data_IF_919286658351
#
_entry.id   IF_919286658351
#
_cell.length_a   1.000
_cell.length_b   1.000
_cell.length_c   1.000
_cell.angle_alpha   90.00
_cell.angle_beta   90.00
_cell.angle_gamma   90.00
#
_symmetry.space_group_name_H-M   'P 1'
#
loop_
_entity.id
_entity.type
_entity.pdbx_description
1 polymer ?
#
# COMPACT_ATOMS: atom_id res chain seq x y z
N UNK A 1 48.92 10.24 -15.75
CA UNK A 1 49.02 11.27 -15.06
C UNK A 1 46.75 11.75 -14.90
N UNK A 2 47.08 12.14 -16.26
CA UNK A 2 45.60 13.06 -16.28
C UNK A 2 44.76 12.07 -16.98
N UNK A 3 44.94 10.59 -17.30
CA UNK A 3 43.98 9.58 -17.80
C UNK A 3 43.69 8.97 -16.61
N UNK A 4 44.87 8.80 -15.89
CA UNK A 4 44.49 7.95 -14.35
C UNK A 4 43.66 8.76 -13.23
N UNK A 5 43.67 9.86 -13.15
CA UNK A 5 42.88 10.76 -12.83
C UNK A 5 41.34 10.91 -13.07
N UNK A 6 41.23 10.77 -14.17
CA UNK A 6 39.73 10.94 -14.94
C UNK A 6 39.19 9.54 -14.36
N UNK A 7 40.11 8.27 -14.69
CA UNK A 7 39.72 7.18 -14.21
C UNK A 7 39.06 7.35 -12.68
N UNK A 8 40.24 7.36 -12.09
CA UNK A 8 39.54 7.53 -10.44
C UNK A 8 38.65 8.49 -10.13
N UNK A 9 38.02 9.74 -10.92
CA UNK A 9 37.04 10.16 -10.87
C UNK A 9 35.85 9.42 -11.09
N UNK A 10 36.03 9.10 -12.29
CA UNK A 10 34.69 8.50 -12.80
C UNK A 10 34.26 7.16 -12.08
N UNK A 11 35.27 6.69 -11.31
CA UNK A 11 34.97 5.16 -10.28
C UNK A 11 34.79 5.80 -9.08
N UNK A 12 34.96 6.94 -8.71
CA UNK A 12 33.97 7.71 -6.95
C UNK A 12 33.02 8.07 -7.84
N UNK A 13 32.79 8.68 -8.55
CA UNK A 13 31.46 9.02 -9.28
C UNK A 13 30.32 7.96 -9.28
N UNK A 14 30.92 6.86 -9.65
CA UNK A 14 29.49 5.95 -9.71
C UNK A 14 29.42 5.01 -8.56
N UNK A 15 30.77 5.22 -7.34
CA UNK A 15 30.77 4.65 -5.99
C UNK A 15 29.38 5.82 -5.45
N UNK A 16 29.98 6.78 -5.25
CA UNK A 16 29.39 8.02 -4.71
C UNK A 16 27.50 8.28 -5.39
N UNK A 17 27.12 7.94 -6.14
CA UNK A 17 26.18 7.34 -7.37
C UNK A 17 25.42 6.23 -6.05
N UNK A 18 25.77 5.39 -6.27
CA UNK A 18 25.33 3.81 -5.83
C UNK A 18 25.01 4.11 -4.36
N UNK A 19 26.02 5.02 -3.36
CA UNK A 19 25.59 4.87 -2.25
C UNK A 19 24.36 6.26 -2.30
N UNK A 20 24.62 7.15 -2.82
CA UNK A 20 22.83 7.72 -2.72
C UNK A 20 22.13 7.46 -3.15
N UNK A 21 21.74 6.17 -3.86
CA UNK A 21 21.02 5.84 -4.71
C UNK A 21 20.31 4.70 -3.65
N UNK A 22 21.09 3.94 -2.47
CA UNK A 22 21.26 3.17 -1.03
C UNK A 22 20.29 4.23 -0.61
N UNK A 23 20.76 5.45 0.31
CA UNK A 23 20.38 6.42 1.19
C UNK A 23 18.87 6.34 0.47
N UNK A 24 18.30 6.90 -1.04
CA UNK A 24 17.03 7.75 -1.01
C UNK A 24 16.41 6.12 -0.88
N UNK A 25 17.25 4.87 -1.03
CA UNK A 25 15.62 3.84 -0.80
C UNK A 25 15.44 3.37 0.84
N UNK A 26 16.61 3.62 1.74
CA UNK A 26 16.40 3.66 2.68
C UNK A 26 15.55 4.72 3.18
N UNK A 27 15.29 6.14 2.97
CA UNK A 27 14.85 7.05 3.42
C UNK A 27 13.14 6.83 3.26
N UNK A 28 13.22 6.28 1.88
CA UNK A 28 11.71 5.96 1.49
C UNK A 28 11.16 5.10 2.90
N UNK A 29 11.85 3.83 2.81
CA UNK A 29 11.53 2.96 3.42
C UNK A 29 10.92 3.48 4.64
N UNK A 30 12.25 4.02 5.61
CA UNK A 30 12.08 4.69 6.95
C UNK A 30 10.23 5.54 6.41
N UNK A 31 10.38 6.43 5.79
CA UNK A 31 9.45 7.41 5.97
C UNK A 31 8.01 6.49 5.40
N UNK A 32 7.96 5.54 4.69
CA UNK A 32 6.85 4.70 4.98
C UNK A 32 6.37 4.07 6.39
N UNK A 33 7.33 3.28 6.96
CA UNK A 33 7.54 2.95 8.28
C UNK A 33 6.79 4.07 9.25
N UNK A 34 7.35 4.99 9.22
CA UNK A 34 7.06 6.54 9.97
C UNK A 34 5.20 6.39 9.90
N UNK A 35 4.99 6.59 8.45
CA UNK A 35 3.46 6.66 8.00
C UNK A 35 2.47 5.64 8.87
N UNK A 36 2.92 4.37 9.05
CA UNK A 36 2.52 3.11 9.24
C UNK A 36 2.75 3.36 10.61
N UNK A 37 3.31 3.96 11.36
CA UNK A 37 2.99 4.13 12.75
C UNK A 37 2.44 5.50 13.47
N UNK A 38 2.08 6.36 12.91
CA UNK A 38 1.35 7.30 13.05
C UNK A 38 0.13 6.44 12.60
N UNK A 39 -0.46 6.23 11.81
CA UNK A 39 -1.52 5.67 11.26
C UNK A 39 -2.34 4.77 12.79
N UNK A 40 -1.27 3.91 12.64
CA UNK A 40 -1.34 3.15 14.16
C UNK A 40 -1.65 3.61 15.11
N UNK A 41 -1.30 4.09 15.48
CA UNK A 41 -1.71 5.21 16.88
C UNK A 41 -2.54 6.36 16.67
N UNK A 42 -3.17 6.87 15.43
CA UNK A 42 -4.06 7.88 15.31
C UNK A 42 -5.20 6.64 15.35
N UNK A 43 -5.27 5.15 14.82
CA UNK A 43 -6.21 4.38 15.30
C UNK A 43 -6.41 3.89 16.70
N UNK A 44 -5.53 3.87 17.33
CA UNK A 44 -5.45 2.99 18.84
C UNK A 44 -6.54 3.69 19.83
N UNK A 45 -6.34 5.38 19.48
CA UNK A 45 -6.75 6.15 20.04
C UNK A 45 -8.32 6.49 20.28
N UNK A 46 -9.10 5.32 19.26
CA UNK A 46 -10.22 5.85 18.86
C UNK A 46 -11.03 4.26 18.90
N UNK A 47 -10.75 3.22 19.61
CA UNK A 47 -11.24 2.31 19.32
C UNK A 47 -10.79 0.82 20.26
N UNK A 48 -11.73 0.45 20.99
CA UNK A 48 -11.36 -1.05 21.93
C UNK A 48 -10.99 -2.48 21.12
N UNK A 49 -11.53 -2.39 20.27
CA UNK A 49 -11.50 -3.48 19.06
C UNK A 49 -11.00 -3.86 17.97
N UNK A 50 -9.37 -4.86 18.90
CA UNK A 50 -8.36 -4.66 18.11
C UNK A 50 -8.43 -5.01 16.45
N UNK A 51 -9.86 -5.42 16.05
CA UNK A 51 -10.06 -6.42 14.55
C UNK A 51 -10.45 -5.07 13.79
N UNK A 52 -10.92 -3.47 14.64
CA UNK A 52 -11.60 -2.78 13.78
C UNK A 52 -10.01 -1.93 13.79
N UNK A 53 -9.31 -1.76 14.39
CA UNK A 53 -7.82 -1.62 14.32
C UNK A 53 -6.81 -1.61 13.02
N UNK A 54 -7.31 -3.41 13.57
CA UNK A 54 -6.27 -3.94 12.16
C UNK A 54 -6.67 -3.81 10.77
N UNK A 55 -7.75 -3.98 10.76
CA UNK A 55 -8.57 -3.71 9.65
C UNK A 55 -8.06 -2.50 8.75
N UNK A 56 -8.24 -1.11 9.50
CA UNK A 56 -8.16 0.24 9.37
C UNK A 56 -6.50 -0.08 8.64
N UNK A 57 -5.69 -0.76 9.23
CA UNK A 57 -4.36 -0.64 9.41
C UNK A 57 -3.82 -1.51 7.57
N UNK A 58 -4.54 -2.63 7.28
CA UNK A 58 -4.50 -3.13 6.06
C UNK A 58 -4.77 -2.43 5.11
N UNK A 59 -6.07 -1.65 5.15
CA UNK A 59 -6.88 -0.85 3.75
C UNK A 59 -5.19 0.38 3.93
N UNK A 60 -4.78 0.70 5.08
CA UNK A 60 -4.38 1.88 4.67
C UNK A 60 -2.74 1.26 4.12
N UNK A 61 -2.25 0.32 4.62
CA UNK A 61 -1.33 -0.53 4.03
C UNK A 61 -1.19 -1.06 2.34
N UNK A 62 -2.97 -0.90 2.11
CA UNK A 62 -3.11 -1.25 0.66
C UNK A 62 -3.00 0.21 -0.27
N UNK A 63 -3.61 1.13 0.24
CA UNK A 63 -3.40 2.39 -0.32
C UNK A 63 -2.24 2.92 -0.62
N UNK A 64 -1.15 2.79 0.84
CA UNK A 64 0.30 2.87 0.46
C UNK A 64 1.19 2.27 -0.19
N UNK A 65 0.94 1.18 -0.59
CA UNK A 65 1.33 0.09 -1.88
C UNK A 65 0.74 0.43 -2.84
N UNK A 66 -0.54 1.00 -2.98
CA UNK A 66 -1.01 1.46 -4.61
C UNK A 66 0.12 2.80 -4.67
N UNK A 67 -0.06 3.34 -4.10
CA UNK A 67 0.32 4.94 -4.03
C UNK A 67 1.90 4.40 -4.57
N UNK A 68 2.49 3.44 -3.81
CA UNK A 68 3.95 3.12 -4.23
C UNK A 68 4.54 2.32 -5.67
N UNK A 69 3.19 2.00 -6.65
CA UNK A 69 3.00 1.39 -8.12
C UNK A 69 3.11 -0.15 -7.39
N UNK A 70 2.98 -0.83 -6.26
CA UNK A 70 2.78 -1.61 -5.78
C UNK A 70 1.55 -2.54 -6.01
N UNK A 71 1.31 -3.06 -6.85
CA UNK A 71 0.28 -3.29 -7.06
C UNK A 71 -0.18 -5.04 -6.37
N UNK A 72 0.85 -5.69 -6.18
CA UNK A 72 0.69 -7.10 -5.37
C UNK A 72 0.81 -6.99 -3.99
N UNK A 73 1.48 -6.03 -3.07
CA UNK A 73 1.56 -5.61 -1.65
C UNK A 73 -0.18 -4.72 -1.69
N UNK A 74 -0.66 -3.76 -2.67
CA UNK A 74 -2.17 -3.39 -2.51
C UNK A 74 -3.13 -4.84 -2.16
N UNK A 75 -2.58 -5.50 -2.95
CA UNK A 75 -3.89 -6.82 -3.21
C UNK A 75 -3.74 -7.63 -1.83
N UNK A 76 -2.52 -8.14 -1.60
CA UNK A 76 -2.05 -9.09 -0.39
C UNK A 76 -2.96 -8.13 0.96
N UNK A 77 -2.57 -6.63 0.69
CA UNK A 77 -3.22 -5.96 2.02
C UNK A 77 -4.86 -6.24 1.98
N UNK A 78 -5.17 -5.99 0.84
CA UNK A 78 -6.92 -5.62 1.05
C UNK A 78 -7.31 -7.72 0.92
N UNK A 79 -6.54 -8.15 0.38
CA UNK A 79 -7.20 -9.62 1.08
C UNK A 79 -7.09 -9.74 2.60
N UNK A 80 -5.98 -9.38 3.14
CA UNK A 80 -5.97 -9.99 4.50
C UNK A 80 -7.05 -9.24 4.97
N UNK A 81 -7.16 -7.81 4.59
CA UNK A 81 -8.24 -6.96 5.18
C UNK A 81 -9.67 -7.93 5.49
N UNK A 82 -10.00 -8.76 4.37
CA UNK A 82 -11.44 -9.38 4.08
C UNK A 82 -11.08 -10.62 5.34
N UNK A 83 -10.08 -10.98 6.14
CA UNK A 83 -10.66 -12.13 7.05
C UNK A 83 -10.76 -11.26 7.91
N UNK A 84 -10.56 -9.73 8.69
CA UNK A 84 -10.96 -8.86 9.91
C UNK A 84 -12.03 -7.75 9.64
N UNK A 85 -12.79 -7.75 8.70
CA UNK A 85 -13.16 -6.82 7.75
C UNK A 85 -14.82 -6.73 8.82
N UNK A 86 -15.19 -5.80 9.55
CA UNK A 86 -16.65 -5.94 10.08
C UNK A 86 -17.56 -5.87 9.49
N UNK A 87 -17.59 -5.35 7.54
CA UNK A 87 -18.56 -4.89 6.90
C UNK A 87 -18.63 -6.71 6.18
N UNK A 88 -20.14 -6.58 5.39
CA UNK A 88 -20.39 -7.34 4.16
C UNK A 88 -19.29 -7.43 3.10
N UNK A 89 -19.32 -8.51 2.39
CA UNK A 89 -18.38 -8.40 0.69
C UNK A 89 -18.47 -6.91 0.15
N UNK A 90 -19.55 -6.78 -0.64
CA UNK A 90 -19.69 -5.27 -0.80
C UNK A 90 -19.30 -4.28 -0.25
N UNK A 91 -19.70 -4.21 0.89
CA UNK A 91 -19.56 -2.52 2.04
C UNK A 91 -18.02 -2.97 1.97
N UNK A 92 -17.57 -3.45 2.26
CA UNK A 92 -16.09 -3.69 2.51
C UNK A 92 -15.32 -3.44 1.22
N UNK A 93 -15.90 -3.64 0.00
CA UNK A 93 -15.23 -2.95 -1.23
C UNK A 93 -15.43 -1.36 -1.38
N UNK A 94 -16.56 -1.22 -1.03
CA UNK A 94 -16.48 0.11 -0.90
C UNK A 94 -16.15 1.07 -0.08
N UNK A 95 -16.53 0.23 0.77
CA UNK A 95 -15.20 1.00 2.02
C UNK A 95 -13.76 1.03 1.73
N UNK A 96 -12.94 0.24 1.07
CA UNK A 96 -12.10 0.06 0.54
C UNK A 96 -11.68 1.80 -0.45
N UNK A 97 -12.53 1.65 -1.17
CA UNK A 97 -12.78 2.50 -2.01
C UNK A 97 -13.02 3.82 -1.71
N UNK A 98 -14.00 4.29 -0.78
CA UNK A 98 -13.98 5.38 0.08
C UNK A 98 -12.56 5.66 1.12
N UNK A 99 -12.04 4.92 1.63
CA UNK A 99 -10.92 4.85 2.38
C UNK A 99 -9.77 5.74 1.15
N UNK A 100 -9.05 4.82 -0.20
CA UNK A 100 -8.48 4.88 -0.76
C UNK A 100 -8.57 6.67 -1.47
N UNK A 101 -10.07 6.99 -1.78
CA UNK A 101 -10.08 8.38 -1.88
C UNK A 101 -9.85 9.43 -0.59
N UNK A 102 -10.32 9.08 0.50
CA UNK A 102 -10.30 9.55 1.50
C UNK A 102 -8.32 9.87 1.83
N UNK A 103 -7.54 8.86 1.63
CA UNK A 103 -6.18 8.93 1.89
C UNK A 103 -5.58 9.76 0.63
N UNK A 104 -5.81 9.68 -0.50
CA UNK A 104 -5.53 10.43 -1.48
C UNK A 104 -5.59 11.73 -1.75
N UNK A 105 -6.84 12.14 -0.60
CA UNK A 105 -6.95 13.62 -0.49
C UNK A 105 -6.14 14.18 0.45
N UNK A 106 -6.25 13.40 1.44
CA UNK A 106 -5.26 14.06 2.53
C UNK A 106 -3.79 14.39 2.13
N UNK A 107 -3.46 13.82 1.66
CA UNK A 107 -2.21 13.89 0.92
C UNK A 107 -2.08 14.73 -0.32
N UNK A 108 -3.45 15.31 -0.85
CA UNK A 108 -3.22 16.39 -2.20
C UNK A 108 -3.33 15.55 -3.09
N UNK A 109 -3.60 14.14 -3.05
CA UNK A 109 -3.22 12.87 -4.89
C UNK A 109 -4.71 12.96 -5.21
N UNK A 110 -4.44 12.34 -6.50
CA UNK A 110 -5.71 12.31 -7.38
C UNK A 110 -5.79 10.31 -6.79
N UNK A 111 -6.91 9.88 -6.80
CA UNK A 111 -6.85 8.46 -6.73
C UNK A 111 -7.32 8.21 -8.34
N UNK A 112 -6.55 7.38 -9.19
CA UNK A 112 -7.12 6.94 -10.15
C UNK A 112 -7.71 5.45 -10.21
N UNK A 113 -9.03 5.90 -10.06
CA UNK A 113 -9.91 4.71 -10.17
C UNK A 113 -9.74 3.96 -10.90
N UNK A 114 -8.95 4.60 -12.37
CA UNK A 114 -9.17 3.38 -13.55
C UNK A 114 -8.14 2.56 -13.61
N UNK A 115 -6.82 3.17 -13.15
CA UNK A 115 -6.02 2.63 -13.37
C UNK A 115 -5.94 1.38 -11.64
N UNK A 116 -6.50 1.46 -11.17
CA UNK A 116 -7.19 0.86 -9.88
C UNK A 116 -8.13 -0.12 -10.55
N UNK A 117 -8.96 -0.19 -11.28
CA UNK A 117 -10.08 -1.03 -11.96
C UNK A 117 -9.91 -2.01 -12.66
N UNK A 118 -8.74 -1.24 -13.70
CA UNK A 118 -8.37 -2.43 -14.80
C UNK A 118 -6.85 -2.83 -14.72
N UNK A 119 -6.18 -2.89 -13.10
CA UNK A 119 -4.91 -4.25 -12.73
C UNK A 119 -5.54 -5.07 -12.67
N UNK A 120 -4.67 -5.94 -13.28
CA UNK A 120 -5.09 -7.78 -13.22
C UNK A 120 -5.65 -7.85 -11.67
N UNK A 121 -4.40 -7.53 -10.83
CA UNK A 121 -4.87 -7.90 -9.33
C UNK A 121 -6.26 -7.05 -8.36
N UNK A 122 -6.54 -6.61 -8.74
CA UNK A 122 -7.52 -6.05 -8.38
C UNK A 122 -8.89 -6.80 -9.08
N UNK A 123 -8.75 -6.97 -10.78
CA UNK A 123 -9.78 -7.98 -10.81
C UNK A 123 -9.87 -9.38 -10.53
N UNK A 124 -8.55 -9.77 -10.41
CA UNK A 124 -8.23 -11.42 -9.38
C UNK A 124 -9.07 -11.22 -7.75
N UNK A 125 -9.38 -9.99 -7.48
CA UNK A 125 -9.25 -9.81 -5.97
C UNK A 125 -11.10 -9.67 -5.93
N UNK A 126 -11.26 -9.18 -6.77
CA UNK A 126 -12.67 -8.71 -6.77
C UNK A 126 -13.56 -10.72 -7.04
N UNK A 127 -13.09 -10.95 -8.46
CA UNK A 127 -13.46 -12.24 -8.27
C UNK A 127 -13.51 -13.37 -7.14
N UNK A 128 -12.26 -13.22 -6.35
CA UNK A 128 -12.10 -13.72 -5.11
C UNK A 128 -13.58 -13.72 -4.09
N UNK A 129 -13.67 -12.02 -3.62
CA UNK A 129 -14.67 -11.50 -2.84
C UNK A 129 -15.81 -11.93 -3.49
N UNK A 130 -15.92 -12.00 -4.65
CA UNK A 130 -17.90 -12.02 -5.18
C UNK A 130 -18.31 -14.20 -5.26
N UNK A 131 -16.85 -14.39 -5.45
CA UNK A 131 -16.65 -16.28 -5.40
C UNK A 131 -17.16 -16.51 -4.19
N UNK A 132 -16.70 -15.84 -2.60
CA UNK A 132 -16.99 -16.14 -1.71
C UNK A 132 -18.94 -16.44 -1.43
N UNK A 133 -19.97 -15.86 -2.28
CA UNK A 133 -21.00 -16.14 -2.15
C UNK A 133 -21.79 -17.30 -3.04
N UNK A 134 -20.92 -18.17 -3.34
CA UNK A 134 -21.20 -19.14 -4.08
C UNK A 134 -21.03 -20.36 -3.44
N UNK A 135 -20.41 -20.26 -1.93
CA UNK A 135 -20.12 -21.36 -0.69
C UNK A 135 -21.34 -21.45 0.10
N UNK A 136 -21.44 -20.46 0.31
CA UNK A 136 -22.24 -19.77 1.69
C UNK A 136 -23.79 -20.31 1.39
N UNK A 137 -23.83 -20.06 0.03
CA UNK A 137 -25.58 -20.43 0.22
C UNK A 137 -26.40 -22.08 -0.24
N UNK A 138 -25.31 -22.80 0.13
CA UNK A 138 -25.76 -24.13 -0.11
C UNK A 138 -25.24 -24.79 1.38
N UNK A 139 -26.30 -24.77 2.26
CA UNK A 139 -26.64 -25.88 3.14
C UNK A 139 -28.09 -25.71 3.53
#
# INVERSE_FOLDING_TARGET
QTQEELEQSQSQLHKTRQELEQSQSQLHKTAGELERWRFQQSAVKNTDENNQVQYGVLVWEAWYAYRNHDRAGMSHSLQKSLNCTPFSPTETIVNWLENFGRFSLEKGEYLDTNSLSNSLEWKELMRRVLAVKTKVGRL
#
